data_IF_826410154380
#
_entry.id   IF_826410154380
#
_cell.length_a   1.000
_cell.length_b   1.000
_cell.length_c   1.000
_cell.angle_alpha   90.00
_cell.angle_beta   90.00
_cell.angle_gamma   90.00
#
_symmetry.space_group_name_H-M   'P 1'
#
loop_
_entity.id
_entity.type
_entity.pdbx_description
1 polymer ?
#
# COMPACT_ATOMS: atom_id res chain seq x y z
N UNK A 1 -9.52 6.32 8.33
CA UNK A 1 -9.39 6.10 9.85
C UNK A 1 -9.10 7.60 10.88
N UNK A 2 -8.19 8.39 10.27
CA UNK A 2 -8.26 9.67 11.09
C UNK A 2 -9.27 10.02 11.44
N UNK A 3 -10.40 10.37 10.94
CA UNK A 3 -11.65 10.45 11.38
C UNK A 3 -12.32 9.54 12.78
N UNK A 4 -12.14 8.01 12.54
CA UNK A 4 -12.88 7.26 13.83
C UNK A 4 -11.21 7.32 14.76
N UNK A 5 -10.26 7.59 14.59
CA UNK A 5 -9.15 7.93 15.52
C UNK A 5 -8.93 9.18 16.32
N UNK A 6 -9.43 10.07 15.62
CA UNK A 6 -9.80 11.39 16.30
C UNK A 6 -11.10 11.42 16.90
N UNK A 7 -12.26 11.06 16.87
CA UNK A 7 -13.85 11.36 17.03
C UNK A 7 -14.40 12.43 15.97
N UNK A 8 -13.75 12.47 15.11
CA UNK A 8 -14.13 13.34 14.08
C UNK A 8 -15.57 13.30 13.32
N UNK A 9 -15.89 13.94 12.65
CA UNK A 9 -17.13 14.12 11.29
C UNK A 9 -17.80 13.40 12.37
N UNK A 10 -17.98 11.66 11.00
CA UNK A 10 -19.27 10.90 11.23
C UNK A 10 -18.85 10.15 12.78
N UNK A 11 -17.59 10.20 13.35
CA UNK A 11 -17.44 9.52 14.81
C UNK A 11 -17.17 10.52 15.85
N UNK A 12 -18.29 11.67 15.61
CA UNK A 12 -17.91 12.76 15.95
C UNK A 12 -18.63 12.25 17.90
N UNK A 13 -18.09 12.60 19.22
CA UNK A 13 -18.99 12.24 20.69
C UNK A 13 -20.57 12.83 20.34
N UNK A 14 -20.11 13.54 20.20
CA UNK A 14 -21.89 14.73 19.58
C UNK A 14 -23.17 13.43 18.53
N UNK A 15 -22.50 12.72 18.25
CA UNK A 15 -23.34 11.97 17.37
C UNK A 15 -23.15 10.36 18.60
N UNK A 16 -22.80 10.52 19.34
CA UNK A 16 -22.75 9.22 20.60
C UNK A 16 -21.70 8.47 20.09
N UNK A 17 -20.94 8.66 19.49
CA UNK A 17 -19.58 8.18 19.30
C UNK A 17 -18.38 8.23 20.96
N UNK A 18 -18.02 6.53 21.21
CA UNK A 18 -16.77 6.98 22.11
C UNK A 18 -15.88 6.13 21.29
N UNK A 19 -14.75 6.60 22.07
CA UNK A 19 -13.71 5.69 21.72
C UNK A 19 -13.44 3.84 21.06
N UNK A 20 -14.46 3.33 22.55
CA UNK A 20 -14.69 2.09 22.43
C UNK A 20 -15.36 1.52 21.31
N UNK A 21 -16.34 2.06 21.04
CA UNK A 21 -17.12 1.76 19.78
C UNK A 21 -16.63 2.29 18.38
N UNK A 22 -15.98 3.79 18.66
CA UNK A 22 -15.19 3.75 17.19
C UNK A 22 -14.38 2.67 17.13
N UNK A 23 -13.58 2.71 18.20
CA UNK A 23 -12.23 1.50 17.57
C UNK A 23 -12.78 0.07 17.27
N UNK A 24 -14.21 -0.45 18.23
CA UNK A 24 -14.82 -1.62 18.33
C UNK A 24 -15.45 -1.73 16.94
N UNK A 25 -15.71 -0.82 16.16
CA UNK A 25 -16.03 -0.84 14.42
C UNK A 25 -15.41 -1.39 14.12
N UNK A 26 -14.16 -0.75 14.09
CA UNK A 26 -12.78 -0.91 13.23
C UNK A 26 -12.51 -2.35 13.56
N UNK A 27 -12.31 -3.18 14.63
CA UNK A 27 -12.64 -4.77 15.24
C UNK A 27 -13.72 -5.60 14.44
N UNK A 28 -14.61 -5.08 14.46
CA UNK A 28 -15.94 -5.37 13.42
C UNK A 28 -15.48 -5.74 12.23
N UNK A 29 -14.83 -4.87 11.64
CA UNK A 29 -14.40 -4.79 10.02
C UNK A 29 -13.82 -5.55 9.97
N UNK A 30 -12.34 -5.87 10.76
CA UNK A 30 -11.38 -6.52 10.72
C UNK A 30 -11.68 -8.49 11.37
N UNK A 31 -13.00 -8.82 11.95
CA UNK A 31 -13.40 -10.34 12.09
C UNK A 31 -14.49 -10.44 10.94
N UNK A 32 -14.97 -9.58 10.03
CA UNK A 32 -15.50 -9.55 9.20
C UNK A 32 -14.30 -9.75 7.85
N UNK A 33 -13.19 -9.05 7.78
CA UNK A 33 -12.19 -9.39 6.97
C UNK A 33 -11.66 -11.16 7.52
N UNK A 34 -11.79 -11.79 8.78
CA UNK A 34 -11.42 -12.51 8.67
C UNK A 34 -12.11 -14.16 8.06
N UNK A 35 -13.58 -13.74 7.59
CA UNK A 35 -14.47 -14.93 7.06
C UNK A 35 -14.10 -14.48 5.49
N UNK A 36 -13.48 -13.98 5.14
CA UNK A 36 -13.58 -13.44 3.50
C UNK A 36 -12.07 -15.17 3.11
N UNK A 37 -12.44 -15.36 1.81
CA UNK A 37 -12.03 -16.26 1.08
C UNK A 37 -10.33 -16.05 1.19
N UNK A 38 -9.32 -16.52 1.96
CA UNK A 38 -8.24 -16.06 2.06
C UNK A 38 -7.31 -16.31 0.83
N UNK A 39 -7.30 -17.46 0.09
CA UNK A 39 -7.36 -17.60 -1.12
C UNK A 39 -7.32 -16.31 -2.15
N UNK A 40 -8.55 -15.55 -1.75
CA UNK A 40 -8.99 -14.63 -2.92
C UNK A 40 -8.71 -13.50 -2.38
N UNK A 41 -8.44 -13.15 -1.07
CA UNK A 41 -8.44 -11.82 -0.39
C UNK A 41 -7.09 -11.84 0.39
N UNK A 42 -6.12 -10.59 0.04
CA UNK A 42 -5.13 -10.32 0.94
C UNK A 42 -4.42 -9.22 1.10
N UNK A 43 -3.68 -9.11 1.80
CA UNK A 43 -2.60 -7.31 1.65
C UNK A 43 -1.51 -7.54 1.04
N UNK A 44 -1.36 -6.10 0.27
CA UNK A 44 -0.51 -5.87 -0.19
C UNK A 44 0.15 -4.18 0.31
N UNK A 45 1.41 -4.50 0.73
CA UNK A 45 1.75 -3.04 1.21
C UNK A 45 3.38 -2.57 1.06
N UNK A 46 3.58 -1.33 0.58
CA UNK A 46 4.72 -0.53 0.93
C UNK A 46 5.25 0.70 1.58
N UNK A 47 5.95 0.52 2.60
CA UNK A 47 6.45 1.52 3.26
C UNK A 47 7.80 1.92 3.89
N UNK A 48 8.03 3.52 3.40
CA UNK A 48 8.97 3.86 3.03
C UNK A 48 9.58 4.62 4.32
N UNK A 49 10.78 4.50 5.06
CA UNK A 49 11.04 5.62 6.20
C UNK A 49 11.25 6.99 5.44
N UNK A 50 10.32 7.86 5.45
CA UNK A 50 10.34 8.81 5.29
C UNK A 50 11.57 9.96 5.80
N UNK A 51 12.03 9.71 7.06
CA UNK A 51 12.89 10.10 8.20
C UNK A 51 14.47 9.78 7.50
N UNK A 52 14.70 7.99 7.17
CA UNK A 52 15.43 7.99 6.74
C UNK A 52 16.01 8.34 5.35
N UNK A 53 14.77 8.35 4.57
CA UNK A 53 14.94 8.68 3.20
C UNK A 53 15.23 10.35 3.44
N UNK A 54 15.09 10.97 3.84
CA UNK A 54 15.24 12.84 3.89
C UNK A 54 16.58 12.78 4.16
N UNK A 55 17.00 11.76 5.35
CA UNK A 55 18.41 12.04 5.71
C UNK A 55 19.52 11.63 4.54
N UNK A 56 19.15 10.53 4.34
CA UNK A 56 19.94 9.87 3.02
C UNK A 56 20.09 10.83 1.57
N UNK A 57 19.05 11.69 1.13
CA UNK A 57 18.47 12.38 0.22
C UNK A 57 19.79 13.80 0.63
N UNK A 58 19.68 13.86 1.97
CA UNK A 58 20.63 15.54 2.48
C UNK A 58 22.07 15.03 2.56
N UNK A 59 22.44 13.44 2.47
CA UNK A 59 23.92 12.48 2.15
C UNK A 59 24.20 12.86 1.04
N UNK A 60 23.13 13.46 0.19
CA UNK A 60 23.68 13.23 -1.87
C UNK A 60 23.75 11.90 -2.33
N UNK A 61 22.49 10.33 -1.26
CA UNK A 61 22.42 9.51 -1.88
C UNK A 61 21.41 9.31 -2.87
N UNK A 62 21.58 8.91 -3.86
CA UNK A 62 21.03 8.83 -5.44
C UNK A 62 19.33 7.64 -5.28
N UNK A 63 18.55 8.61 -4.77
CA UNK A 63 17.17 8.34 -3.94
C UNK A 63 16.15 8.32 -4.84
N UNK A 64 15.43 6.97 -5.47
CA UNK A 64 14.05 7.44 -6.26
C UNK A 64 13.10 8.12 -5.21
N UNK A 65 11.99 8.65 -5.70
CA UNK A 65 11.20 8.92 -5.17
C UNK A 65 9.78 8.58 -4.22
N UNK A 66 9.56 8.65 -2.88
CA UNK A 66 9.43 7.32 -2.13
C UNK A 66 7.73 7.40 -2.66
N UNK A 67 6.75 8.08 -3.43
CA UNK A 67 5.33 7.74 -4.27
C UNK A 67 5.98 6.92 -4.79
N UNK A 68 7.19 7.32 -5.87
CA UNK A 68 7.38 5.97 -7.12
C UNK A 68 8.09 5.00 -6.94
N UNK A 69 8.43 4.67 -5.79
CA UNK A 69 9.29 3.45 -5.03
C UNK A 69 7.62 2.47 -4.53
N UNK A 70 6.52 3.14 -4.05
CA UNK A 70 5.38 2.22 -3.54
C UNK A 70 4.53 2.38 -4.74
N UNK A 71 4.44 2.50 -6.11
CA UNK A 71 4.20 2.76 -6.90
C UNK A 71 4.40 1.57 -8.44
N UNK A 72 5.57 0.99 -7.82
CA UNK A 72 6.51 0.63 -8.46
C UNK A 72 6.59 -0.74 -7.50
N UNK A 73 6.77 -1.04 -6.33
CA UNK A 73 7.10 -2.08 -5.48
C UNK A 73 5.56 -2.55 -5.03
N UNK A 74 4.47 -2.13 -5.08
CA UNK A 74 3.45 -2.70 -4.46
C UNK A 74 2.55 -3.42 -5.57
N UNK A 75 2.61 -2.76 -6.81
CA UNK A 75 1.83 -3.48 -8.49
C UNK A 75 2.63 -4.47 -8.77
N UNK A 76 3.60 -4.60 -8.64
CA UNK A 76 4.75 -5.38 -9.38
C UNK A 76 4.33 -7.12 -8.32
N UNK A 77 4.07 -6.55 -6.70
CA UNK A 77 4.40 -7.58 -5.75
C UNK A 77 2.80 -8.17 -6.17
N UNK A 78 1.71 -7.78 -6.45
CA UNK A 78 0.42 -7.93 -6.63
C UNK A 78 0.11 -9.35 -8.02
N UNK A 79 1.25 -8.57 -9.06
CA UNK A 79 1.16 -9.17 -10.04
C UNK A 79 2.09 -10.53 -10.27
N UNK A 80 3.12 -9.90 -9.66
CA UNK A 80 3.81 -11.15 -9.44
C UNK A 80 3.11 -13.08 -7.93
N UNK A 81 2.77 -12.37 -7.39
CA UNK A 81 1.81 -12.71 -6.71
C UNK A 81 0.79 -13.71 -6.99
N UNK A 82 0.04 -13.05 -8.21
CA UNK A 82 -0.93 -13.58 -8.99
C UNK A 82 -1.02 -14.29 -9.65
N UNK A 83 0.30 -14.23 -10.69
CA UNK A 83 0.52 -14.98 -11.84
C UNK A 83 1.53 -16.57 -11.08
N UNK A 84 1.98 -16.25 -9.80
CA UNK A 84 2.19 -17.63 -9.52
C UNK A 84 1.14 -18.49 -8.64
N UNK A 85 0.04 -17.77 -8.32
CA UNK A 85 -0.77 -18.17 -7.31
C UNK A 85 -1.82 -19.53 -8.48
N UNK A 86 -2.29 -18.43 -9.76
CA UNK A 86 -3.30 -18.64 -10.51
C UNK A 86 -2.95 -18.45 -11.84
N UNK A 87 -1.83 -19.53 -12.39
CA UNK A 87 -1.09 -19.59 -13.87
C UNK A 87 -1.58 -20.23 -14.51
N UNK A 88 -2.96 -20.49 -14.56
CA UNK A 88 -4.26 -20.75 -15.42
C UNK A 88 -4.72 -19.83 -15.89
N UNK A 89 -5.30 -18.59 -15.36
CA UNK A 89 -5.77 -17.60 -14.82
C UNK A 89 -4.92 -16.41 -15.52
N UNK A 90 -3.78 -16.56 -15.68
CA UNK A 90 -2.93 -15.29 -16.54
C UNK A 90 -2.79 -15.44 -17.81
N UNK A 91 -4.03 -14.88 -18.88
CA UNK A 91 -4.12 -15.30 -19.79
C UNK A 91 -4.38 -13.55 -20.43
N UNK A 92 -3.66 -13.24 -20.90
CA UNK A 92 -3.16 -11.78 -21.79
C UNK A 92 -4.54 -11.14 -22.41
N UNK A 93 -5.35 -10.33 -21.50
CA UNK A 93 -6.14 -9.96 -22.66
C UNK A 93 -7.75 -10.81 -22.20
N UNK A 94 -7.47 -11.46 -20.94
CA UNK A 94 -8.87 -12.28 -20.46
C UNK A 94 -8.87 -12.18 -19.02
N UNK A 95 -7.75 -12.21 -18.30
CA UNK A 95 -7.31 -11.69 -16.76
C UNK A 95 -7.18 -10.58 -16.67
N UNK A 96 -8.02 -9.47 -16.29
CA UNK A 96 -7.32 -7.85 -15.94
C UNK A 96 -7.07 -7.73 -14.32
N UNK A 97 -6.56 -6.75 -14.07
CA UNK A 97 -6.58 -6.13 -12.96
C UNK A 97 -7.01 -4.77 -12.76
N UNK A 98 -7.74 -4.50 -12.02
CA UNK A 98 -8.59 -2.65 -12.27
C UNK A 98 -8.60 -2.29 -10.91
N UNK A 99 -7.49 -1.39 -10.72
CA UNK A 99 -6.98 -0.53 -9.68
C UNK A 99 -8.09 0.45 -9.54
N UNK A 100 -8.45 0.71 -8.27
CA UNK A 100 -9.42 1.68 -7.38
C UNK A 100 -8.67 2.52 -6.29
N UNK A 101 -8.44 4.00 -6.44
CA UNK A 101 -8.20 4.90 -5.58
C UNK A 101 -8.74 5.30 -4.69
N UNK A 102 -8.58 6.13 -3.63
CA UNK A 102 -9.52 7.00 -2.58
C UNK A 102 -9.29 8.32 -3.87
N UNK A 103 -10.23 9.61 -3.71
CA UNK A 103 -10.04 10.24 -4.34
C UNK A 103 -9.37 11.26 -3.52
N UNK A 104 -8.46 12.13 -4.81
CA UNK A 104 -7.23 12.69 -4.21
C UNK A 104 -6.12 12.14 -3.64
N UNK A 105 -6.17 11.17 -3.86
CA UNK A 105 -4.96 9.87 -3.41
C UNK A 105 -3.66 10.26 -4.61
N UNK A 106 -2.74 11.06 -3.41
CA UNK A 106 -1.15 11.53 -4.13
C UNK A 106 -0.62 10.16 -5.05
N UNK A 107 -0.76 9.13 -4.51
CA UNK A 107 -0.32 7.77 -5.22
C UNK A 107 -0.92 7.76 -7.06
N UNK A 108 -2.31 8.65 -7.31
CA UNK A 108 -3.01 8.20 -8.25
C UNK A 108 -2.11 8.42 -9.79
N UNK A 109 -1.88 9.77 -9.45
CA UNK A 109 -1.23 10.32 -11.06
C UNK A 109 -0.15 9.65 -11.31
N UNK A 110 0.69 9.62 -10.24
CA UNK A 110 2.34 8.99 -10.72
C UNK A 110 2.04 7.48 -11.11
N UNK A 111 0.95 6.67 -10.20
CA UNK A 111 0.39 5.21 -10.80
C UNK A 111 0.19 5.23 -12.64
N UNK A 112 -0.64 6.52 -12.90
CA UNK A 112 -1.12 6.52 -14.11
C UNK A 112 -0.04 6.71 -14.79
N UNK A 113 0.59 7.44 -14.88
CA UNK A 113 2.08 7.67 -15.54
C UNK A 113 2.63 6.57 -15.75
N UNK A 114 3.57 5.92 -14.95
CA UNK A 114 3.88 4.76 -14.47
C UNK A 114 2.81 3.57 -15.49
N UNK A 115 1.57 3.11 -15.28
CA UNK A 115 0.74 2.26 -16.28
C UNK A 115 1.13 2.69 -17.85
N UNK A 116 0.38 4.22 -17.95
CA UNK A 116 0.75 4.47 -19.51
C UNK A 116 2.38 4.31 -19.86
N UNK A 117 3.29 4.57 -19.21
CA UNK A 117 4.70 4.26 -19.59
C UNK A 117 5.11 2.64 -20.04
N UNK A 118 4.77 1.74 -19.05
CA UNK A 118 5.08 1.14 -19.04
C UNK A 118 4.19 -0.12 -20.42
N UNK A 119 3.14 0.19 -20.18
CA UNK A 119 2.28 -0.05 -21.31
C UNK A 119 2.85 -0.30 -22.62
N UNK A 120 3.16 1.00 -22.91
CA UNK A 120 3.48 1.60 -24.41
C UNK A 120 4.80 1.41 -24.21
N UNK A 121 5.71 0.64 -23.59
CA UNK A 121 6.90 0.52 -23.71
C UNK A 121 7.32 -1.05 -24.63
N UNK A 122 7.82 -0.42 -25.95
CA UNK A 122 8.13 -2.16 -26.92
C UNK A 122 8.84 -2.84 -25.82
N UNK A 123 8.25 -4.07 -26.50
CA UNK A 123 8.70 -5.33 -25.49
C UNK A 123 9.39 -6.36 -26.44
N UNK A 124 10.28 -6.77 -26.33
CA UNK A 124 10.13 -7.72 -26.78
C UNK A 124 9.71 -9.39 -27.17
N UNK A 125 9.48 -10.32 -27.57
CA UNK A 125 8.55 -11.17 -27.72
C UNK A 125 8.47 -12.17 -26.49
N UNK A 126 9.68 -12.27 -26.08
CA UNK A 126 9.39 -13.28 -24.25
C UNK A 126 9.34 -12.75 -22.99
N UNK A 127 9.41 -11.49 -23.21
CA UNK A 127 8.83 -11.32 -21.64
C UNK A 127 7.35 -10.65 -21.49
N UNK A 128 6.78 -11.21 -20.55
CA UNK A 128 5.17 -10.82 -20.12
C UNK A 128 5.60 -9.44 -19.63
N UNK A 129 5.28 -8.51 -20.39
CA UNK A 129 4.73 -7.11 -19.87
C UNK A 129 3.62 -7.35 -18.32
N UNK A 130 3.65 -7.33 -17.12
CA UNK A 130 2.61 -7.62 -15.96
C UNK A 130 2.02 -6.42 -16.08
N UNK A 131 2.59 -4.95 -16.52
CA UNK A 131 1.76 -3.92 -16.59
C UNK A 131 0.63 -4.10 -17.73
N UNK A 132 0.46 -4.66 -18.89
CA UNK A 132 -0.30 -4.88 -20.26
C UNK A 132 -1.65 -5.67 -19.26
N UNK A 133 -1.65 -6.38 -18.17
CA UNK A 133 -2.84 -6.99 -17.19
C UNK A 133 -3.53 -6.00 -16.75
N UNK A 134 -3.12 -5.16 -16.53
CA UNK A 134 -3.81 -3.59 -16.41
C UNK A 134 -4.86 -3.04 -17.00
N UNK A 135 -6.05 -3.40 -17.05
CA UNK A 135 -7.15 -2.99 -17.82
C UNK A 135 -7.60 -1.55 -17.31
N UNK A 136 -7.65 -1.30 -16.21
CA UNK A 136 -8.07 0.39 -15.63
C UNK A 136 -7.42 0.97 -13.91
N UNK A 137 -7.42 2.04 -14.40
CA UNK A 137 -7.09 3.10 -13.05
C UNK A 137 -8.04 3.83 -12.77
N UNK A 138 -8.77 3.77 -11.44
CA UNK A 138 -10.17 4.60 -11.57
C UNK A 138 -10.51 4.99 -10.36
N UNK A 139 -10.86 6.07 -9.60
CA UNK A 139 -10.98 7.09 -8.82
C UNK A 139 -12.21 6.70 -8.23
N UNK A 140 -12.25 6.39 -6.91
CA UNK A 140 -14.08 6.06 -6.02
C UNK A 140 -13.53 6.90 -5.04
N UNK A 141 -14.92 7.45 -4.39
CA UNK A 141 -15.11 7.40 -3.23
C UNK A 141 -15.28 6.34 -2.34
N UNK A 142 -14.38 6.50 -1.02
CA UNK A 142 -13.93 5.52 -0.23
C UNK A 142 -15.17 5.41 0.44
N UNK A 143 -16.21 5.98 0.82
CA UNK A 143 -17.32 5.69 1.08
C UNK A 143 -18.64 4.51 0.59
N UNK A 144 -18.23 4.42 -0.65
CA UNK A 144 -18.96 3.16 -1.56
C UNK A 144 -17.57 1.97 -1.76
N UNK A 145 -16.84 2.20 -1.66
CA UNK A 145 -15.60 1.06 -1.77
C UNK A 145 -15.14 0.48 -0.23
N UNK A 146 -15.74 -0.79 0.45
CA UNK A 146 -15.39 -1.25 1.57
C UNK A 146 -13.52 -1.61 1.25
N UNK A 147 -13.24 -2.09 0.19
CA UNK A 147 -11.65 -2.69 -0.43
C UNK A 147 -10.53 -1.67 -0.08
N UNK A 148 -11.15 -0.12 -0.30
CA UNK A 148 -10.49 0.90 -0.76
C UNK A 148 -10.58 1.28 1.51
N UNK A 149 -11.42 0.96 2.00
CA UNK A 149 -11.57 0.99 3.40
C UNK A 149 -10.42 0.46 3.91
N UNK A 150 -10.66 -0.83 3.92
CA UNK A 150 -9.56 -1.90 3.84
C UNK A 150 -8.10 -1.14 3.87
N UNK A 151 -7.88 -0.44 2.72
CA UNK A 151 -6.49 -0.62 2.70
C UNK A 151 -6.14 0.90 3.55
N UNK A 152 -7.03 1.98 3.48
CA UNK A 152 -6.66 3.13 4.79
C UNK A 152 -6.80 2.84 6.08
N UNK A 153 -7.10 1.47 6.64
CA UNK A 153 -7.28 1.16 7.95
C UNK A 153 -5.80 0.00 7.93
N UNK A 154 -5.02 -0.30 7.27
CA UNK A 154 -3.59 -0.97 7.09
C UNK A 154 -2.60 0.33 7.12
N UNK A 155 -3.16 1.26 6.14
CA UNK A 155 -2.17 2.16 5.79
C UNK A 155 -1.76 3.23 6.93
N UNK A 156 -3.32 3.51 7.70
CA UNK A 156 -3.10 4.32 9.25
C UNK A 156 -2.81 3.24 10.43
N UNK A 157 -2.76 2.12 10.74
CA UNK A 157 -2.46 0.92 11.18
C UNK A 157 -0.85 1.09 11.36
N UNK A 158 -0.74 0.77 10.14
CA UNK A 158 0.99 0.64 10.39
C UNK A 158 1.75 2.32 10.23
N UNK A 159 1.45 3.18 10.23
CA UNK A 159 2.05 4.57 10.16
C UNK A 159 2.20 4.52 11.65
N UNK A 160 1.10 4.09 12.63
CA UNK A 160 0.94 4.16 14.06
C UNK A 160 1.97 3.20 14.54
N UNK A 161 2.01 2.29 14.63
CA UNK A 161 2.59 0.66 14.62
C UNK A 161 4.52 1.88 14.44
N UNK A 162 4.87 2.38 13.95
CA UNK A 162 6.14 3.35 13.08
C UNK A 162 6.51 4.41 14.03
N UNK A 163 5.15 5.17 14.24
CA UNK A 163 5.36 6.60 14.61
C UNK A 163 4.92 7.05 15.93
N UNK A 164 4.13 5.70 16.54
CA UNK A 164 3.46 6.28 17.98
C UNK A 164 3.05 4.76 18.68
N UNK A 165 4.48 4.05 18.98
CA UNK A 165 4.32 2.71 19.89
C UNK A 165 4.02 3.24 21.23
N UNK A 166 2.91 2.15 21.65
CA UNK A 166 1.58 2.21 22.92
C UNK A 166 0.49 3.05 22.77
N UNK A 167 0.44 3.45 21.50
CA UNK A 167 -0.77 4.08 21.60
C UNK A 167 -2.10 3.54 20.54
N UNK A 168 -3.27 3.57 20.79
CA UNK A 168 -4.59 2.99 20.39
C UNK A 168 -4.55 2.91 18.88
N UNK A 169 -4.55 1.61 18.68
CA UNK A 169 -4.49 1.44 17.10
C UNK A 169 -3.13 0.76 16.48
N UNK A 170 -1.78 0.67 18.00
CA UNK A 170 -0.62 -0.36 17.30
C UNK A 170 -0.74 -1.77 16.92
N UNK A 171 -1.73 -1.94 17.95
CA UNK A 171 -1.81 -3.56 17.53
C UNK A 171 -2.48 -3.94 16.31
N UNK A 172 -3.56 -2.64 15.71
CA UNK A 172 -4.00 -2.65 14.52
C UNK A 172 -3.76 -3.61 13.71
N UNK A 173 -2.24 -3.37 13.60
CA UNK A 173 -1.24 -3.75 12.26
C UNK A 173 -1.13 -4.69 12.25
N UNK A 174 -0.95 -5.39 13.31
CA UNK A 174 -0.03 -6.57 14.25
C UNK A 174 -1.73 -7.59 14.16
N UNK A 175 -2.84 -6.97 14.53
CA UNK A 175 -4.35 -7.98 14.02
C UNK A 175 -4.63 -8.19 12.50
N UNK A 176 -4.35 -7.19 11.90
CA UNK A 176 -4.69 -7.01 10.47
C UNK A 176 -3.79 -8.19 9.44
N UNK A 177 -2.26 -8.14 10.06
CA UNK A 177 -1.46 -9.27 9.49
C UNK A 177 -1.44 -10.23 9.91
N UNK A 178 -1.74 -11.01 11.05
CA UNK A 178 -2.44 -12.30 11.67
C UNK A 178 -4.25 -12.72 10.94
N UNK A 179 -4.82 -12.00 10.56
CA UNK A 179 -6.32 -12.38 10.03
C UNK A 179 -6.31 -12.66 8.66
N UNK A 180 -5.49 -11.57 7.79
CA UNK A 180 -5.37 -11.45 6.53
C UNK A 180 -3.64 -12.06 6.18
N UNK A 181 -3.40 -12.94 5.31
CA UNK A 181 -2.51 -13.25 4.45
C UNK A 181 -1.75 -11.84 3.53
N UNK A 182 -0.44 -11.74 4.14
CA UNK A 182 -0.07 -10.32 3.91
C UNK A 182 1.73 -10.48 3.21
N UNK A 183 1.50 -9.64 1.95
CA UNK A 183 2.74 -9.10 1.31
C UNK A 183 3.52 -7.97 1.42
N UNK A 184 4.32 -7.47 2.03
CA UNK A 184 4.81 -6.03 2.15
C UNK A 184 7.02 -6.29 1.95
N UNK A 185 6.41 -5.02 1.43
CA UNK A 185 8.26 -5.08 1.51
C UNK A 185 8.42 -3.17 2.19
N UNK A 186 9.28 -3.30 3.21
CA UNK A 186 9.64 -2.23 4.15
C UNK A 186 10.86 -1.81 3.31
N UNK A 187 10.98 -0.18 3.02
CA UNK A 187 12.08 0.73 2.94
C UNK A 187 12.14 1.54 4.10
N UNK A 188 13.04 0.48 4.79
CA UNK A 188 13.60 1.69 5.52
C UNK A 188 15.26 1.81 5.44
N UNK A 189 16.20 2.16 6.51
CA UNK A 189 17.79 2.71 6.25
C UNK A 189 18.44 2.67 5.74
N UNK A 190 18.51 0.55 6.10
CA UNK A 190 19.47 -0.19 5.83
C UNK A 190 19.20 -0.75 4.31
N UNK A 191 17.54 -0.89 3.91
CA UNK A 191 17.28 -1.45 2.92
C UNK A 191 17.60 0.07 1.32
N UNK A 192 17.52 1.32 2.08
CA UNK A 192 17.55 2.03 1.12
C UNK A 192 19.36 2.47 1.02
N UNK A 193 20.19 2.31 2.07
CA UNK A 193 21.34 2.12 1.80
C UNK A 193 22.36 0.87 0.56
N UNK A 194 21.57 -0.45 0.81
CA UNK A 194 21.74 -1.16 0.04
C UNK A 194 21.61 -1.09 -1.16
N UNK A 195 20.25 -0.65 -1.54
CA UNK A 195 19.97 -0.47 -2.80
C UNK A 195 20.42 0.65 -3.47
N UNK A 196 20.64 1.82 -3.10
CA UNK A 196 20.75 3.41 -3.14
C UNK A 196 22.40 3.68 -3.19
N UNK A 197 22.95 4.25 -3.95
CA UNK A 197 24.21 5.00 -3.66
C UNK A 197 24.49 6.19 -3.67
N UNK A 198 25.70 6.70 -2.87
CA UNK A 198 25.85 8.58 -2.69
C UNK A 198 26.23 8.47 -4.21
N UNK A 199 25.64 9.79 -4.30
CA UNK A 199 26.79 10.26 -5.72
C UNK A 199 27.70 10.95 -5.93
N UNK A 200 28.63 11.44 -4.61
CA UNK A 200 29.77 11.84 -4.13
C UNK A 200 30.06 11.08 -2.97
N UNK A 201 31.25 10.45 -3.42
CA UNK A 201 31.58 9.98 -2.68
C UNK A 201 32.60 10.76 -0.80
N UNK A 202 31.82 10.48 0.16
CA UNK A 202 31.80 10.80 1.36
C UNK A 202 32.82 9.50 2.19
N UNK A 203 33.66 9.87 2.48
CA UNK A 203 34.82 9.30 2.92
C UNK A 203 34.30 8.77 4.87
N UNK A 204 34.44 7.15 5.15
CA UNK A 204 33.82 6.45 5.53
C UNK A 204 34.17 7.92 7.21
N UNK A 205 33.12 8.41 8.02
CA UNK A 205 33.68 8.85 9.35
C UNK A 205 33.25 7.42 10.16
#
# INVERSE_FOLDING_TARGET
>A
MKELAHQQKAFGKELGWDDKSAFGLAIKCLMYMQTLDKKRFRMFYCAVDLKAWRRLKALTFDLVDPIDICNTCVPELVLDWYAKTYPSLTRPGIDVFKYYFDRGELFLEAFKRKWIAERDRPHSNSELNLWSLVESVNETDMRLAPGIQAADMLAWSHNRETRSPGSKGNHLCHLMRTVIPSLHIIWDEAKLRQTCRPLIYLPPF
#
